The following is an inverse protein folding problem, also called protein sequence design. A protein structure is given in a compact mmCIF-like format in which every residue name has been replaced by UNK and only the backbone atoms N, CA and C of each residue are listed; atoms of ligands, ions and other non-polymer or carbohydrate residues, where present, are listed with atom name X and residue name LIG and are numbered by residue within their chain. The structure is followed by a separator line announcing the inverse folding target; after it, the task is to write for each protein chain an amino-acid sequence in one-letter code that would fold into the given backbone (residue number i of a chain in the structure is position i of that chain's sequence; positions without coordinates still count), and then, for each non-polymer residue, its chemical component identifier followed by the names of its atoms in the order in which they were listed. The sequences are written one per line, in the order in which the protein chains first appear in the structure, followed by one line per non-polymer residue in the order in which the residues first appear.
data_IF_340601099322
#
_entry.id   IF_340601099322
#
_cell.length_a   1.000
_cell.length_b   1.000
_cell.length_c   1.000
_cell.angle_alpha   90.00
_cell.angle_beta   90.00
_cell.angle_gamma   90.00
#
_symmetry.space_group_name_H-M   'P 1'
#
loop_
_entity.id
_entity.type
_entity.pdbx_description
1 polymer ?
#
# COMPACT_ATOMS: atom_id res chain seq x y z
N UNK A 1 -16.57 21.27 3.94
CA UNK A 1 -15.20 20.91 4.39
C UNK A 1 -14.91 19.32 4.38
N UNK A 2 -14.83 19.34 5.63
CA UNK A 2 -14.20 17.99 6.05
C UNK A 2 -15.10 16.46 4.84
N UNK A 3 -16.38 16.73 4.57
CA UNK A 3 -17.03 15.78 3.62
C UNK A 3 -16.24 15.39 2.31
N UNK A 4 -15.83 16.87 2.11
CA UNK A 4 -15.41 17.40 0.70
C UNK A 4 -14.03 16.52 0.51
N UNK A 5 -13.35 16.16 1.25
CA UNK A 5 -11.98 15.39 1.23
C UNK A 5 -12.27 13.98 0.72
N UNK A 6 -11.42 13.87 -0.63
CA UNK A 6 -10.98 12.44 -0.97
C UNK A 6 -9.65 12.56 -0.95
N UNK A 7 -9.31 11.24 -2.00
CA UNK A 7 -8.14 10.95 -1.94
C UNK A 7 -7.10 11.90 -2.89
N UNK A 8 -7.27 13.02 -4.01
CA UNK A 8 -7.23 13.99 -4.37
C UNK A 8 -6.58 14.85 -3.68
N UNK A 9 -6.61 14.73 -1.95
CA UNK A 9 -6.17 15.91 -1.04
C UNK A 9 -4.88 15.17 -0.54
N UNK A 10 -4.27 13.80 -0.62
CA UNK A 10 -3.34 13.54 0.19
C UNK A 10 -2.25 13.37 -0.97
N UNK A 11 -1.15 13.83 0.04
CA UNK A 11 0.53 14.05 -0.83
C UNK A 11 1.15 13.40 0.13
N UNK A 12 1.77 12.55 -0.67
CA UNK A 12 3.24 11.85 0.03
C UNK A 12 4.64 13.22 -0.03
N UNK A 13 4.74 13.20 1.47
CA UNK A 13 5.76 14.14 1.83
C UNK A 13 7.25 13.23 1.48
N UNK A 14 8.15 13.63 0.52
CA UNK A 14 8.80 13.05 0.10
C UNK A 14 10.51 13.72 0.41
N UNK A 15 11.40 12.77 0.82
CA UNK A 15 12.30 13.44 0.97
C UNK A 15 13.68 14.09 -0.14
N UNK A 16 13.85 15.16 0.60
CA UNK A 16 15.47 15.37 -0.73
C UNK A 16 16.37 14.96 -1.05
N UNK A 17 16.90 14.36 -1.91
CA UNK A 17 18.15 13.50 -2.63
C UNK A 17 19.07 14.64 -2.89
N UNK A 18 19.93 14.65 -2.46
CA UNK A 18 20.95 15.79 -2.91
C UNK A 18 21.76 15.71 -4.05
N UNK A 19 21.61 13.54 -4.77
CA UNK A 19 22.24 13.60 -5.92
C UNK A 19 20.71 13.79 -6.67
N UNK A 20 21.07 14.21 -8.41
CA UNK A 20 20.32 14.08 -9.47
C UNK A 20 19.28 14.93 -9.33
N UNK A 21 18.51 16.09 -7.90
CA UNK A 21 17.68 17.09 -7.48
C UNK A 21 16.11 15.49 -7.27
N UNK A 22 16.49 14.33 -6.79
CA UNK A 22 15.32 13.51 -6.87
C UNK A 22 14.61 13.56 -5.89
N UNK A 23 13.61 13.53 -5.50
CA UNK A 23 12.84 13.44 -4.34
C UNK A 23 11.95 11.86 -4.57
N UNK A 24 12.40 11.39 -2.88
CA UNK A 24 12.11 9.89 -2.88
C UNK A 24 11.04 9.67 -1.82
N UNK A 25 10.03 8.80 -1.48
CA UNK A 25 9.21 8.44 -0.77
C UNK A 25 9.62 7.60 0.09
N UNK A 26 9.36 7.45 1.30
CA UNK A 26 9.77 7.00 2.76
C UNK A 26 8.72 6.40 3.36
N UNK A 27 7.92 5.83 2.65
CA UNK A 27 6.83 5.06 3.23
C UNK A 27 6.49 3.51 2.94
N UNK A 28 6.62 2.38 3.50
CA UNK A 28 6.14 1.36 3.60
C UNK A 28 4.84 0.92 4.17
N UNK A 29 3.77 0.81 3.64
CA UNK A 29 2.87 0.11 4.40
C UNK A 29 2.51 -0.77 5.66
N UNK A 30 3.43 -1.71 5.13
CA UNK A 30 3.68 -2.96 5.69
C UNK A 30 4.60 -2.41 7.05
N UNK A 31 5.13 -1.64 6.82
CA UNK A 31 6.65 -1.80 7.87
C UNK A 31 5.56 -0.13 8.85
N UNK A 32 4.42 0.67 8.61
CA UNK A 32 3.35 1.13 9.02
C UNK A 32 2.50 0.67 10.07
N UNK A 33 2.00 -0.43 9.37
CA UNK A 33 1.00 -1.40 10.44
C UNK A 33 1.98 -2.20 11.48
N UNK A 34 2.92 -2.81 11.30
CA UNK A 34 3.50 -3.49 12.42
C UNK A 34 4.34 -3.02 13.16
N UNK A 35 4.84 -1.86 13.05
CA UNK A 35 5.51 -0.80 13.79
C UNK A 35 4.57 -0.39 14.50
N UNK A 36 3.45 -0.15 14.30
CA UNK A 36 2.47 0.71 15.36
C UNK A 36 2.80 2.23 14.97
N UNK A 37 3.27 2.76 14.04
CA UNK A 37 3.90 4.10 12.86
C UNK A 37 2.58 5.06 12.58
N UNK A 38 1.15 4.56 12.97
CA UNK A 38 0.17 5.34 12.39
C UNK A 38 0.13 6.91 13.49
N UNK A 39 0.53 7.12 14.48
CA UNK A 39 0.89 8.02 15.26
C UNK A 39 1.43 9.43 13.92
N UNK A 40 2.03 8.69 13.49
CA UNK A 40 3.02 9.88 12.46
C UNK A 40 3.40 10.13 11.17
N UNK A 41 1.61 9.83 10.88
CA UNK A 41 1.36 9.77 9.32
C UNK A 41 1.21 10.77 8.89
N UNK A 42 0.64 12.17 9.80
CA UNK A 42 0.74 14.04 9.32
C UNK A 42 2.66 13.98 9.16
N UNK A 43 3.42 13.44 9.37
CA UNK A 43 4.78 13.83 9.24
C UNK A 43 5.27 13.25 7.70
N UNK A 44 4.28 11.64 6.89
CA UNK A 44 4.82 11.42 5.90
C UNK A 44 3.68 11.86 4.95
N UNK A 45 2.29 11.99 4.81
CA UNK A 45 1.09 12.21 4.27
C UNK A 45 0.50 13.73 4.76
N UNK A 46 1.05 14.49 3.56
CA UNK A 46 -0.23 16.07 3.87
C UNK A 46 -1.25 15.73 3.23
N UNK A 47 -1.83 16.48 4.23
CA UNK A 47 -3.33 16.83 3.69
C UNK A 47 -3.83 18.26 3.00
N UNK A 48 -3.86 18.32 1.65
CA UNK A 48 -3.31 19.79 1.09
C UNK A 48 -4.34 19.69 -0.05
N UNK A 49 -5.07 21.04 -0.62
CA UNK A 49 -5.68 21.07 -1.66
C UNK A 49 -6.18 20.27 -2.77
N UNK A 50 -6.76 19.59 -3.46
CA UNK A 50 -6.97 18.63 -4.40
C UNK A 50 -5.91 18.97 -5.58
N UNK A 51 -5.34 18.04 -5.87
CA UNK A 51 -4.66 17.69 -6.89
C UNK A 51 -4.61 16.61 -7.95
N UNK A 52 -4.90 16.50 -9.05
CA UNK A 52 -5.16 15.18 -9.98
C UNK A 52 -3.69 14.55 -9.88
N UNK A 53 -3.96 13.29 -8.70
CA UNK A 53 -2.70 12.12 -8.72
C UNK A 53 -3.11 10.96 -8.69
N UNK A 54 -4.59 10.62 -9.96
CA UNK A 54 -4.80 9.50 -10.50
C UNK A 54 -3.97 8.66 -11.77
N UNK A 55 -3.64 7.27 -11.44
CA UNK A 55 -3.02 6.96 -12.30
C UNK A 55 -3.15 5.59 -11.70
N UNK A 56 -2.13 4.26 -12.81
CA UNK A 56 -2.15 2.62 -12.74
C UNK A 56 -1.85 2.31 -10.79
N UNK A 57 -2.25 1.43 -10.46
CA UNK A 57 -1.98 0.31 -9.63
C UNK A 57 -1.20 -0.54 -9.90
N UNK A 58 0.17 -0.44 -8.87
CA UNK A 58 1.16 -0.82 -9.42
C UNK A 58 1.63 -2.19 -9.00
N UNK A 59 0.35 -2.67 -7.75
CA UNK A 59 0.61 -3.68 -6.80
C UNK A 59 1.37 -4.84 -6.60
N UNK A 60 1.30 -5.20 -8.28
CA UNK A 60 1.74 -6.06 -8.62
C UNK A 60 3.08 -6.11 -9.63
N UNK A 61 3.66 -4.87 -9.85
CA UNK A 61 4.99 -4.89 -10.20
C UNK A 61 6.10 -5.37 -9.77
N UNK A 62 6.84 -5.28 -10.55
CA UNK A 62 8.25 -5.75 -9.57
C UNK A 62 9.49 -4.55 -8.94
N UNK A 63 8.26 -3.01 -9.40
CA UNK A 63 8.96 -1.66 -10.13
C UNK A 63 7.83 -0.55 -9.67
N UNK A 64 8.02 0.55 -8.64
CA UNK A 64 7.50 1.45 -8.94
C UNK A 64 8.18 2.78 -9.24
N UNK A 65 7.29 3.36 -10.13
CA UNK A 65 8.24 4.97 -10.56
C UNK A 65 8.18 5.53 -9.63
N UNK A 66 8.92 6.63 -9.63
CA UNK A 66 9.15 7.60 -8.45
C UNK A 66 8.03 8.58 -8.34
N UNK A 67 7.61 9.05 -9.78
CA UNK A 67 6.37 10.19 -10.48
C UNK A 67 4.89 8.86 -10.31
N UNK A 68 5.29 7.51 -9.42
CA UNK A 68 3.92 7.15 -9.45
C UNK A 68 2.72 7.88 -8.81
N UNK A 69 1.31 7.42 -9.09
CA UNK A 69 0.58 8.12 -8.53
C UNK A 69 -0.31 7.64 -7.50
N UNK A 70 -0.78 8.28 -6.89
CA UNK A 70 -0.81 7.69 -5.93
C UNK A 70 -2.82 7.38 -5.12
N UNK A 71 -3.47 7.16 -5.83
CA UNK A 71 -4.84 6.65 -6.11
C UNK A 71 -5.32 6.35 -7.85
N UNK A 72 -5.83 5.37 -8.13
CA UNK A 72 -6.89 4.84 -9.71
C UNK A 72 -7.86 5.11 -9.74
N UNK A 73 -8.89 5.52 -8.06
CA UNK A 73 -10.38 5.93 -8.96
C UNK A 73 -10.65 6.45 -9.36
N UNK A 74 -11.67 6.70 -9.78
CA UNK A 74 -12.54 7.70 -10.79
C UNK A 74 -13.14 8.49 -9.82
N UNK A 75 -12.44 9.87 -9.64
CA UNK A 75 -12.53 10.63 -8.82
C UNK A 75 -12.49 11.86 -8.95
N UNK A 76 -13.87 12.82 -8.55
CA UNK A 76 -13.55 14.34 -8.96
C UNK A 76 -12.60 14.98 -8.25
N UNK A 77 -11.50 15.41 -9.07
CA UNK A 77 -10.53 16.75 -8.01
C UNK A 77 -11.15 17.53 -7.02
N UNK A 78 -10.74 17.82 -5.66
CA UNK A 78 -11.59 18.29 -4.86
C UNK A 78 -11.09 19.63 -5.00
N UNK A 79 -11.96 20.53 -5.41
CA UNK A 79 -11.69 22.21 -5.59
C UNK A 79 -12.08 22.88 -4.45
N UNK A 80 -12.50 21.78 -2.99
CA UNK A 80 -12.37 22.74 -2.01
C UNK A 80 -11.08 23.57 -1.38
N UNK A 81 -11.10 24.52 -1.29
CA UNK A 81 -9.86 25.13 -0.33
C UNK A 81 -10.17 24.47 0.86
N UNK A 82 -9.10 23.68 1.71
CA UNK A 82 -8.98 22.91 2.77
C UNK A 82 -7.91 23.55 3.98
N UNK A 83 -7.69 25.05 3.20
CA UNK A 83 -6.81 25.70 4.66
C UNK A 83 -7.16 26.08 5.39
N UNK A 84 -8.23 26.33 5.59
CA UNK A 84 -8.80 26.93 6.94
C UNK A 84 -9.09 25.57 8.20
N UNK A 85 -9.38 24.04 6.99
CA UNK A 85 -9.59 22.97 7.85
C UNK A 85 -8.00 22.85 9.06
N UNK A 86 -6.77 22.95 7.85
CA UNK A 86 -5.76 22.80 8.58
C UNK A 86 -5.17 23.55 9.69
N UNK A 87 -6.22 24.75 9.03
CA UNK A 87 -5.73 26.24 10.49
C UNK A 87 -6.67 25.78 11.79
N UNK A 88 -7.50 25.26 11.40
CA UNK A 88 -8.48 25.36 12.88
C UNK A 88 -8.40 23.59 13.66
N UNK A 89 -7.92 22.41 13.05
CA UNK A 89 -7.88 21.39 13.50
C UNK A 89 -6.24 20.77 13.42
N UNK A 90 -6.47 20.30 14.24
CA UNK A 90 -5.06 19.11 14.01
C UNK A 90 -6.02 17.82 12.87
N UNK A 91 -5.65 16.86 12.26
CA UNK A 91 -5.53 16.25 11.64
C UNK A 91 -5.06 14.48 12.19
N UNK A 92 -5.57 13.34 12.74
CA UNK A 92 -4.79 12.08 12.58
C UNK A 92 -6.08 11.44 11.91
N UNK A 93 -4.62 10.15 11.69
CA UNK A 93 -5.10 9.08 11.27
C UNK A 93 -5.48 7.84 12.00
N UNK A 94 -6.94 7.09 11.53
CA UNK A 94 -7.06 6.00 12.35
C UNK A 94 -7.35 4.82 11.92
N UNK A 95 -7.52 3.55 12.00
CA UNK A 95 -8.37 2.58 11.59
C UNK A 95 -7.38 1.96 10.46
N UNK A 96 -6.10 2.30 10.62
CA UNK A 96 -5.20 2.35 9.44
C UNK A 96 -4.81 0.71 9.03
N UNK A 97 -4.82 0.40 8.02
CA UNK A 97 -4.61 -0.86 7.09
C UNK A 97 -3.85 -1.40 5.73
N UNK A 98 -2.99 -2.30 5.86
CA UNK A 98 -2.38 -2.88 4.83
C UNK A 98 -3.37 -3.29 3.56
N UNK A 99 -3.64 -2.45 2.50
CA UNK A 99 -4.12 -3.68 1.84
C UNK A 99 -3.34 -3.62 0.26
N UNK A 100 -3.02 -5.29 -0.51
CA UNK A 100 -2.06 -5.44 -1.07
C UNK A 100 -0.52 -4.86 0.30
N UNK A 101 0.12 -5.03 -0.95
CA UNK A 101 1.73 -4.93 -0.96
C UNK A 101 2.20 -3.40 -0.57
N UNK A 102 1.41 -3.00 -1.60
CA UNK A 102 2.10 -1.08 -1.73
C UNK A 102 0.64 -0.06 -1.45
N UNK A 103 -0.56 -0.39 -0.97
CA UNK A 103 -1.32 -0.19 -0.50
C UNK A 103 -1.81 0.26 0.49
N UNK A 104 -2.67 1.42 1.40
CA UNK A 104 -2.69 1.61 2.45
C UNK A 104 -4.32 2.39 2.84
N UNK A 105 -5.03 1.90 3.27
CA UNK A 105 -6.45 2.11 4.10
C UNK A 105 -6.68 2.89 5.24
N UNK A 106 -7.15 3.88 5.23
CA UNK A 106 -6.89 4.83 6.87
C UNK A 106 -8.60 5.79 6.82
N UNK A 107 -8.86 5.86 7.88
CA UNK A 107 -9.86 7.35 8.15
C UNK A 107 -9.30 8.31 8.56
N UNK A 108 -10.00 9.21 8.75
CA UNK A 108 -9.29 10.61 9.06
C UNK A 108 -10.48 10.91 10.53
N UNK A 109 -9.52 11.99 11.60
CA UNK A 109 -10.20 12.12 12.72
C UNK A 109 -9.39 13.22 12.52
N UNK A 110 -9.89 14.65 13.60
CA UNK A 110 -10.23 15.81 13.34
C UNK A 110 -10.30 16.57 14.80
N UNK A 111 -9.33 17.37 15.29
CA UNK A 111 -9.52 17.42 16.46
C UNK A 111 -9.43 19.17 16.43
N UNK A 112 -10.25 20.09 17.14
CA UNK A 112 -10.43 21.55 16.86
C UNK A 112 -9.25 21.63 18.06
N UNK A 113 -8.44 22.76 17.26
CA UNK A 113 -7.12 23.69 18.00
C UNK A 113 -7.35 24.02 18.99
N UNK A 114 -9.09 24.98 19.12
CA UNK A 114 -9.13 26.16 20.35
C UNK A 114 -9.98 25.07 20.99
N UNK A 115 -10.03 23.86 21.54
CA UNK A 115 -11.29 23.32 21.92
C UNK A 115 -10.91 21.75 21.65
N UNK A 116 -9.92 21.08 22.53
CA UNK A 116 -9.51 19.47 21.63
C UNK A 116 -10.20 18.62 22.90
N UNK A 117 -11.37 18.74 23.38
CA UNK A 117 -12.75 18.09 23.25
C UNK A 117 -13.70 18.12 22.26
N UNK A 118 -13.47 18.80 21.77
CA UNK A 118 -14.56 18.77 20.00
C UNK A 118 -13.13 17.83 19.17
N UNK A 119 -14.15 16.51 18.44
CA UNK A 119 -13.27 15.51 17.66
C UNK A 119 -14.68 15.25 16.61
N UNK A 120 -13.85 15.09 15.33
CA UNK A 120 -14.79 15.22 14.19
C UNK A 120 -14.56 13.99 13.62
N UNK A 121 -15.07 12.88 12.80
CA UNK A 121 -14.66 12.31 11.94
C UNK A 121 -15.84 12.27 10.64
N UNK A 122 -15.74 12.03 9.81
CA UNK A 122 -16.64 11.76 8.52
C UNK A 122 -16.80 9.95 8.22
N UNK A 123 -15.71 9.38 8.82
CA UNK A 123 -16.12 7.66 8.90
C UNK A 123 -15.70 7.05 7.38
N UNK A 124 -15.29 8.21 6.64
CA UNK A 124 -14.95 7.78 5.06
C UNK A 124 -13.51 7.41 5.08
N UNK A 125 -13.55 6.22 4.88
CA UNK A 125 -12.21 5.09 4.21
C UNK A 125 -11.53 5.62 2.89
N UNK A 126 -10.15 6.08 3.07
CA UNK A 126 -9.77 6.66 1.67
C UNK A 126 -8.23 5.58 2.01
N UNK A 127 -7.99 5.69 0.17
CA UNK A 127 -6.86 4.22 -0.23
C UNK A 127 -6.02 5.09 -0.73
N UNK A 128 -4.22 5.05 -0.41
CA UNK A 128 -3.34 5.51 -1.32
C UNK A 128 -2.99 4.12 -1.59
N UNK A 129 -2.49 4.44 -3.17
CA UNK A 129 -1.43 3.17 -3.93
C UNK A 129 -0.31 3.55 -4.25
N UNK A 130 0.58 2.65 -4.67
CA UNK A 130 1.80 3.17 -5.01
C UNK A 130 2.88 3.39 -3.47
N UNK A 131 2.18 2.96 -2.31
CA UNK A 131 2.83 3.44 -1.72
C UNK A 131 4.64 2.90 -1.39
N UNK A 132 5.65 3.18 -1.62
CA UNK A 132 6.56 2.43 -1.31
C UNK A 132 7.75 3.24 -0.67
N UNK A 133 8.64 2.46 0.07
CA UNK A 133 10.08 3.26 0.45
C UNK A 133 11.31 3.12 -0.49
N UNK A 134 11.31 4.22 -1.58
CA UNK A 134 12.27 4.16 -2.59
C UNK A 134 13.59 4.20 -2.37
N UNK A 135 14.00 3.96 -1.35
CA UNK A 135 15.40 3.45 -0.97
C UNK A 135 15.46 2.27 -0.61
N UNK A 136 14.52 1.88 -0.28
CA UNK A 136 14.66 0.02 0.14
C UNK A 136 14.37 -0.67 -1.10
N UNK A 137 13.48 0.05 -2.10
CA UNK A 137 13.34 -0.85 -3.27
C UNK A 137 14.23 -0.79 -4.65
N UNK A 138 14.82 0.48 -3.72
CA UNK A 138 16.36 0.71 -4.79
C UNK A 138 17.54 -0.23 -4.16
N UNK A 139 17.91 -0.19 -2.91
CA UNK A 139 18.91 -1.62 -2.59
C UNK A 139 18.37 -2.90 -2.67
N UNK A 140 17.28 -3.19 -2.45
CA UNK A 140 16.39 -4.24 -2.41
C UNK A 140 15.59 -4.20 -3.61
N UNK A 141 15.58 -4.24 -4.81
CA UNK A 141 14.53 -4.56 -5.39
C UNK A 141 14.02 -5.83 -5.07
N UNK A 142 12.60 -6.10 -5.51
CA UNK A 142 11.79 -7.40 -5.43
C UNK A 142 12.35 -7.96 -6.23
N UNK A 143 12.69 -7.43 -7.68
CA UNK A 143 13.26 -7.98 -8.72
C UNK A 143 14.56 -9.15 -8.56
N UNK A 144 14.94 -8.98 -7.45
CA UNK A 144 16.42 -9.63 -6.96
C UNK A 144 15.95 -10.52 -5.83
N UNK A 145 14.12 -10.77 -5.59
CA UNK A 145 14.18 -11.60 -4.76
C UNK A 145 12.87 -12.26 -4.97
N UNK A 146 12.95 -13.95 -5.93
CA UNK A 146 11.82 -13.99 -6.42
C UNK A 146 10.28 -14.20 -5.65
N UNK A 147 9.34 -13.77 -6.59
CA UNK A 147 8.34 -13.52 -6.01
C UNK A 147 7.45 -14.37 -5.00
N UNK A 148 8.02 -16.11 -6.18
CA UNK A 148 7.76 -17.10 -5.18
C UNK A 148 8.79 -17.60 -4.31
N UNK A 149 8.75 -17.11 -2.87
CA UNK A 149 9.57 -18.20 -2.12
C UNK A 149 9.30 -19.68 -1.65
N UNK A 150 10.40 -19.81 -1.35
CA UNK A 150 10.27 -21.58 -0.58
C UNK A 150 9.20 -22.21 0.34
N UNK A 151 8.61 -20.97 1.16
CA UNK A 151 7.65 -20.76 1.50
C UNK A 151 6.14 -21.51 1.06
N UNK A 152 5.80 -20.75 -0.51
CA UNK A 152 5.24 -20.44 -0.85
C UNK A 152 4.91 -21.82 -1.37
N UNK A 153 5.64 -22.40 -1.80
CA UNK A 153 5.88 -23.96 -2.35
C UNK A 153 5.36 -25.09 -1.43
N UNK A 154 3.99 -25.66 -2.24
CA UNK A 154 3.83 -26.80 -1.27
C UNK A 154 4.53 -27.86 -1.76
N UNK A 155 5.35 -28.70 -1.19
CA UNK A 155 5.85 -30.28 -2.36
C UNK A 155 5.54 -31.31 -1.36
N UNK A 156 5.10 -32.21 -2.06
CA UNK A 156 4.55 -33.65 -1.63
C UNK A 156 5.29 -34.56 -1.71
N UNK A 157 6.33 -34.57 -0.50
CA UNK A 157 7.44 -35.54 -0.34
C UNK A 157 7.32 -36.90 -0.67
N UNK A 158 6.27 -37.55 -0.24
CA UNK A 158 5.35 -38.96 -0.39
C UNK A 158 5.16 -38.92 -1.64
N UNK A 159 4.39 -38.26 -2.51
CA UNK A 159 4.46 -38.64 -3.81
C UNK A 159 5.49 -38.53 -4.63
N UNK A 160 7.09 -37.67 -4.16
CA UNK A 160 7.64 -37.94 -5.34
C UNK A 160 8.76 -38.69 -4.50
N UNK A 161 8.85 -39.30 -3.44
CA UNK A 161 9.37 -40.12 -3.31
C UNK A 161 9.42 -41.83 -3.79
N UNK A 162 7.79 -42.14 -3.41
CA UNK A 162 7.35 -43.12 -4.54
C UNK A 162 7.18 -43.83 -5.58
N UNK A 163 7.56 -42.53 -6.65
CA UNK A 163 7.04 -42.42 -7.51
C UNK A 163 8.78 -41.96 -8.52
N UNK A 164 8.51 -42.90 -10.27
CA UNK A 164 9.71 -42.40 -10.81
C UNK A 164 9.23 -41.99 -11.83
N UNK A 165 10.43 -41.37 -12.51
CA UNK A 165 10.25 -40.07 -13.79
C UNK A 165 9.55 -40.67 -14.61
N UNK A 166 8.87 -41.77 -14.93
CA UNK A 166 8.37 -42.41 -16.15
C UNK A 166 6.84 -42.28 -15.43
N UNK A 167 6.52 -42.50 -14.50
CA UNK A 167 5.20 -42.71 -13.40
C UNK A 167 4.89 -40.81 -14.36
N UNK A 168 5.80 -39.77 -13.64
CA UNK A 168 5.14 -38.34 -13.87
C UNK A 168 5.02 -38.15 -15.19
N UNK A 169 5.94 -38.96 -16.12
CA UNK A 169 5.85 -38.45 -17.74
C UNK A 169 4.22 -38.99 -18.44
N UNK A 170 3.82 -39.59 -17.78
CA UNK A 170 2.64 -40.85 -17.99
C UNK A 170 1.44 -40.41 -17.39
N UNK A 171 1.63 -39.49 -16.30
CA UNK A 171 0.92 -38.62 -15.67
C UNK A 171 0.73 -37.13 -14.93
N UNK A 172 1.26 -36.68 -15.90
CA UNK A 172 1.44 -35.06 -16.08
C UNK A 172 0.43 -34.25 -14.46
N UNK A 173 -0.70 -34.78 -14.49
CA UNK A 173 -1.60 -34.34 -13.44
C UNK A 173 -1.33 -34.21 -12.41
N UNK A 174 -0.99 -35.52 -11.86
CA UNK A 174 -0.02 -36.15 -10.68
C UNK A 174 1.56 -35.45 -10.52
N UNK A 175 1.80 -34.44 -11.33
CA UNK A 175 3.16 -33.83 -11.26
C UNK A 175 2.61 -32.09 -10.43
N UNK A 176 1.36 -31.67 -11.36
CA UNK A 176 0.58 -30.37 -10.20
C UNK A 176 0.34 -31.00 -9.25
N UNK A 177 -0.04 -31.81 -8.50
CA UNK A 177 -0.34 -32.37 -7.17
C UNK A 177 0.95 -32.50 -6.48
N UNK A 178 2.03 -33.18 -6.68
CA UNK A 178 3.30 -33.59 -6.21
C UNK A 178 4.12 -31.85 -5.56
N UNK A 179 4.21 -30.51 -6.49
CA UNK A 179 4.34 -29.62 -6.83
C UNK A 179 2.97 -28.65 -7.15
N UNK A 180 3.01 -27.57 -5.85
CA UNK A 180 2.02 -26.35 -6.17
C UNK A 180 2.19 -25.01 -5.37
N UNK A 181 1.87 -24.09 -5.69
CA UNK A 181 1.68 -23.12 -4.58
C UNK A 181 0.66 -23.10 -3.82
N UNK A 182 1.27 -22.66 -2.67
CA UNK A 182 0.54 -22.41 -1.51
C UNK A 182 -0.35 -21.45 -1.64
N UNK A 183 -1.80 -21.36 -1.46
CA UNK A 183 -3.49 -20.60 -1.89
C UNK A 183 -2.97 -19.98 -1.02
N UNK A 184 -2.86 -18.29 -0.99
CA UNK A 184 -2.99 -17.19 -0.67
C UNK A 184 -4.40 -17.18 0.97
N UNK A 185 -4.09 -16.79 1.78
CA UNK A 185 -5.63 -16.74 2.62
C UNK A 185 -6.55 -16.43 2.15
N UNK A 186 -6.66 -15.20 1.18
CA UNK A 186 -7.63 -14.31 0.64
C UNK A 186 -8.12 -14.89 -0.78
N UNK A 187 -7.48 -16.43 -1.20
CA UNK A 187 -8.47 -16.45 -2.54
C UNK A 187 -9.03 -17.45 -2.30
N UNK A 188 -10.23 -17.49 -1.06
CA UNK A 188 -11.70 -17.89 -1.13
C UNK A 188 -12.61 -17.18 -1.89
N UNK A 189 -12.45 -17.40 -3.05
CA UNK A 189 -13.65 -17.35 -4.18
C UNK A 189 -14.58 -17.93 -3.46
N UNK A 190 -15.77 -17.02 -3.81
CA UNK A 190 -17.67 -17.67 -3.40
C UNK A 190 -17.58 -18.58 -4.45
#
# INVERSE_FOLDING_TARGET
MINSINESNFFLRKAYGVFNNVNFRSLNPKDVVEQNYFTNLEYIIDLRNGQNQKGDNLDNQAYVPLDAKTYDKDIEVNSTNINDLRNNYFVYYYDVKSTGKRSMTFKLGFINKQNTSIRFTNGQEYTLINMVNDFQQSLYPEVMVNNIKLSDIQINQTLLSENDINYFANNNEQLNNAIKLRPTPDSEVW
#
